data_IF_257600826675
#
_entry.id   IF_257600826675
#
_cell.length_a   1.000
_cell.length_b   1.000
_cell.length_c   1.000
_cell.angle_alpha   90.00
_cell.angle_beta   90.00
_cell.angle_gamma   90.00
#
_symmetry.space_group_name_H-M   'P 1'
#
loop_
_entity.id
_entity.type
_entity.pdbx_description
1 polymer ?
#
# COMPACT_ATOMS: atom_id res chain seq x y z
N UNK A 1 -11.93 11.49 -9.66
CA UNK A 1 -11.42 11.40 -8.40
C UNK A 1 -12.75 11.16 -7.38
N UNK A 2 -12.46 9.53 -6.65
CA UNK A 2 -13.65 9.48 -6.32
C UNK A 2 -13.80 10.36 -4.70
N UNK A 3 -14.00 11.42 -5.03
CA UNK A 3 -14.63 12.38 -3.74
C UNK A 3 -15.16 11.79 -2.44
N UNK A 4 -15.87 10.82 -2.33
CA UNK A 4 -16.39 9.98 -1.11
C UNK A 4 -15.10 9.62 -0.48
N UNK A 5 -14.90 8.74 -1.26
CA UNK A 5 -13.43 8.25 -0.60
C UNK A 5 -12.16 8.54 -0.35
N UNK A 6 -12.13 10.00 -1.00
CA UNK A 6 -11.02 10.83 -0.29
C UNK A 6 -11.79 11.14 1.43
N UNK A 7 -13.04 11.86 0.93
CA UNK A 7 -13.56 12.65 1.85
C UNK A 7 -13.56 11.63 3.27
N UNK A 8 -14.04 9.92 3.48
CA UNK A 8 -13.91 9.37 4.27
C UNK A 8 -12.33 9.26 4.92
N UNK A 9 -11.63 8.49 3.96
CA UNK A 9 -10.20 8.82 4.67
C UNK A 9 -9.65 9.88 5.54
N UNK A 10 -10.19 10.94 4.87
CA UNK A 10 -9.41 12.46 5.37
C UNK A 10 -9.84 12.48 6.86
N UNK A 11 -11.15 12.32 6.98
CA UNK A 11 -12.05 11.95 7.92
C UNK A 11 -11.86 11.24 9.25
N UNK A 12 -11.22 9.96 8.85
CA UNK A 12 -10.57 9.04 9.82
C UNK A 12 -9.54 9.42 9.94
N UNK A 13 -9.01 10.08 9.72
CA UNK A 13 -7.37 10.14 9.48
C UNK A 13 -7.60 11.54 11.07
N UNK A 14 -8.57 12.06 10.92
CA UNK A 14 -8.81 13.42 11.33
C UNK A 14 -9.16 13.06 12.70
N UNK A 15 -10.14 12.21 12.78
CA UNK A 15 -10.81 11.37 14.48
C UNK A 15 -10.53 10.54 14.73
N UNK A 16 -9.69 9.67 13.84
CA UNK A 16 -9.07 8.14 14.95
C UNK A 16 -7.54 8.78 15.07
N UNK A 17 -7.12 7.92 16.56
CA UNK A 17 -5.70 7.64 16.57
C UNK A 17 -5.13 6.51 16.48
N UNK A 18 -4.01 6.37 15.96
CA UNK A 18 -3.59 4.91 15.60
C UNK A 18 -4.03 3.59 16.23
N UNK A 19 -4.15 3.50 17.62
CA UNK A 19 -4.42 2.41 18.23
C UNK A 19 -6.44 1.89 18.36
N UNK A 20 -6.49 2.87 17.58
CA UNK A 20 -8.02 2.72 17.21
C UNK A 20 -8.51 2.06 16.21
N UNK A 21 -7.70 1.82 15.19
CA UNK A 21 -7.87 1.46 14.08
C UNK A 21 -7.18 0.04 13.82
N UNK A 22 -7.91 -1.07 13.05
CA UNK A 22 -6.91 -2.45 12.69
C UNK A 22 -5.99 -2.50 11.92
N UNK A 23 -5.39 -1.83 11.33
CA UNK A 23 -4.51 -1.77 10.39
C UNK A 23 -3.47 -0.95 10.66
N UNK A 24 -3.45 -0.56 11.43
CA UNK A 24 -2.05 0.26 12.41
C UNK A 24 -1.36 -1.71 12.87
N UNK A 25 -0.08 -1.31 12.72
CA UNK A 25 1.02 -2.16 13.37
C UNK A 25 2.18 -2.05 13.45
N UNK A 26 2.47 -2.15 14.81
CA UNK A 26 4.11 -1.63 15.68
C UNK A 26 4.99 -1.78 14.79
N UNK A 27 5.15 -3.30 14.30
CA UNK A 27 5.74 -3.50 13.20
C UNK A 27 4.90 -4.24 12.07
N UNK A 28 5.44 -4.03 10.94
CA UNK A 28 4.79 -4.57 9.88
C UNK A 28 5.44 -5.79 9.38
N UNK A 29 5.94 -6.80 10.10
CA UNK A 29 6.46 -7.81 9.63
C UNK A 29 6.53 -8.69 8.43
N UNK A 30 5.15 -9.08 8.06
CA UNK A 30 5.06 -9.75 7.28
C UNK A 30 5.64 -8.25 5.60
N UNK A 31 5.31 -7.31 5.57
CA UNK A 31 5.99 -7.04 4.67
C UNK A 31 6.93 -6.25 4.26
N UNK A 32 7.88 -6.41 5.68
CA UNK A 32 9.56 -6.32 5.69
C UNK A 32 9.50 -7.82 5.57
N UNK A 33 9.45 -8.82 5.67
CA UNK A 33 9.31 -10.53 5.63
C UNK A 33 9.37 -10.21 3.65
N UNK A 34 8.27 -10.11 3.33
CA UNK A 34 8.32 -10.10 2.12
C UNK A 34 9.34 -9.28 0.94
N UNK A 35 9.42 -7.60 1.51
CA UNK A 35 10.98 -7.27 1.32
C UNK A 35 11.76 -7.36 1.30
N UNK A 36 12.11 -8.32 2.29
CA UNK A 36 13.57 -8.79 2.68
C UNK A 36 13.97 -9.86 1.66
N UNK A 37 12.80 -10.58 0.96
CA UNK A 37 12.69 -12.14 0.28
C UNK A 37 13.28 -11.19 -1.04
N UNK A 38 13.22 -10.22 -1.15
CA UNK A 38 13.66 -9.80 -2.59
C UNK A 38 15.21 -9.44 -3.09
N UNK A 39 15.89 -10.20 -4.17
CA UNK A 39 17.34 -9.40 -4.30
C UNK A 39 17.42 -8.36 -4.47
N UNK A 40 17.24 -6.97 -3.43
CA UNK A 40 17.56 -5.51 -3.79
C UNK A 40 18.51 -5.47 -3.25
N UNK A 41 19.03 -4.16 -3.54
CA UNK A 41 19.81 -3.33 -2.63
C UNK A 41 19.31 -2.22 -1.90
N UNK A 42 19.94 -1.52 -1.36
CA UNK A 42 19.43 -0.22 -0.59
C UNK A 42 19.18 1.12 -1.70
N UNK A 43 19.34 0.85 -2.68
CA UNK A 43 18.91 2.00 -3.64
C UNK A 43 18.09 1.74 -4.54
N UNK A 44 17.46 0.79 -4.11
CA UNK A 44 16.15 0.10 -4.86
C UNK A 44 14.64 0.96 -4.95
N UNK A 45 14.48 1.41 -5.59
CA UNK A 45 12.65 2.16 -5.33
C UNK A 45 12.12 1.42 -4.93
N UNK A 46 11.11 1.78 -3.69
CA UNK A 46 10.58 1.29 -3.17
C UNK A 46 9.13 2.44 -3.22
N UNK A 47 7.92 2.13 -3.71
CA UNK A 47 6.56 2.84 -3.48
C UNK A 47 5.47 1.85 -2.63
N UNK A 48 5.18 2.15 -1.18
CA UNK A 48 4.10 2.01 -0.65
C UNK A 48 3.05 2.74 -0.77
N UNK A 49 1.43 2.21 -1.15
CA UNK A 49 0.85 2.06 -2.05
C UNK A 49 -0.46 2.27 -0.63
N UNK A 50 -0.77 3.44 -0.16
CA UNK A 50 -1.91 3.45 0.73
C UNK A 50 -0.73 3.74 2.14
N UNK A 51 0.13 3.88 2.11
CA UNK A 51 1.21 4.14 3.55
C UNK A 51 1.13 4.29 4.29
N UNK A 52 0.18 5.93 4.10
CA UNK A 52 -0.41 6.90 5.00
C UNK A 52 0.06 7.19 6.15
N UNK A 53 0.05 6.53 7.30
CA UNK A 53 0.54 6.98 8.89
C UNK A 53 1.46 5.53 9.00
N UNK A 54 1.66 4.65 8.30
CA UNK A 54 2.23 3.32 8.28
C UNK A 54 3.63 3.31 8.94
N UNK A 55 3.70 2.30 9.94
CA UNK A 55 5.87 2.35 10.35
C UNK A 55 6.33 1.67 9.22
N UNK A 56 6.01 1.22 8.32
CA UNK A 56 6.76 0.64 7.06
C UNK A 56 7.82 1.48 6.79
N UNK A 57 7.25 2.37 6.52
CA UNK A 57 8.93 3.44 6.48
C UNK A 57 9.97 4.11 7.09
N UNK A 58 9.68 3.80 8.76
CA UNK A 58 10.25 4.14 9.44
C UNK A 58 11.45 2.65 8.99
N UNK A 59 10.92 1.66 9.34
CA UNK A 59 11.70 0.47 9.19
C UNK A 59 12.77 0.58 8.11
N UNK A 60 12.10 1.02 6.65
CA UNK A 60 12.86 0.79 5.90
C UNK A 60 14.01 1.78 5.72
N UNK A 61 14.05 3.35 6.30
CA UNK A 61 15.09 4.27 6.87
C UNK A 61 16.10 3.52 7.55
N UNK A 62 15.20 2.77 8.69
CA UNK A 62 16.47 2.46 9.48
C UNK A 62 16.88 1.10 8.67
N UNK A 63 16.78 0.80 7.97
CA UNK A 63 17.55 -0.23 7.07
C UNK A 63 18.61 0.27 6.19
N UNK A 64 18.12 1.06 6.09
CA UNK A 64 19.22 2.58 5.22
C UNK A 64 18.78 2.24 3.19
N UNK A 65 17.83 2.49 3.23
CA UNK A 65 16.77 2.25 1.88
C UNK A 65 16.69 4.16 1.82
N UNK A 66 17.09 4.20 0.68
CA UNK A 66 17.38 5.48 0.12
C UNK A 66 16.04 6.11 -0.64
N UNK A 67 15.42 5.24 -1.25
CA UNK A 67 14.51 5.76 -2.36
C UNK A 67 13.34 5.20 -2.16
N UNK A 68 12.46 5.77 -1.13
CA UNK A 68 11.07 5.59 -0.46
C UNK A 68 10.26 6.69 -1.03
N UNK A 69 9.16 5.84 -1.61
CA UNK A 69 7.91 6.74 -2.16
C UNK A 69 6.50 6.32 -1.46
N UNK A 70 5.78 7.60 -0.51
CA UNK A 70 4.90 6.83 0.23
C UNK A 70 3.27 7.86 -0.71
N UNK A 71 2.50 6.76 -0.64
CA UNK A 71 1.18 7.61 -1.75
C UNK A 71 0.30 6.77 -1.01
N UNK A 72 -0.46 8.24 -0.60
CA UNK A 72 -2.08 7.83 -0.27
C UNK A 72 -3.12 8.75 -0.47
N UNK A 73 -4.04 8.72 -0.27
CA UNK A 73 -5.35 9.45 -0.77
C UNK A 73 -5.47 10.66 0.05
N UNK A 74 -5.36 9.93 1.41
CA UNK A 74 -5.28 11.25 2.37
C UNK A 74 -4.25 12.21 2.37
N UNK A 75 -4.68 13.38 2.44
CA UNK A 75 -3.13 13.94 2.66
C UNK A 75 -3.02 14.25 4.80
N UNK A 76 -4.09 13.93 5.47
CA UNK A 76 -3.84 13.73 6.39
C UNK A 76 -3.08 12.87 7.01
N UNK A 77 -3.27 11.52 6.65
CA UNK A 77 -2.71 10.70 7.00
C UNK A 77 -1.08 10.67 6.71
N UNK A 78 -0.63 11.11 5.34
CA UNK A 78 0.82 11.74 5.27
C UNK A 78 0.92 12.61 6.26
N UNK A 79 0.41 13.27 6.56
CA UNK A 79 0.47 14.72 7.97
C UNK A 79 1.08 13.65 9.06
N UNK A 80 0.00 12.55 9.80
CA UNK A 80 0.65 12.05 10.60
C UNK A 80 2.07 11.09 10.41
N UNK A 81 2.07 10.61 9.06
CA UNK A 81 3.07 9.74 9.02
C UNK A 81 4.43 10.86 9.32
N UNK A 82 4.19 11.83 8.32
CA UNK A 82 5.63 12.85 8.62
C UNK A 82 5.67 13.54 9.83
N UNK A 83 4.66 13.80 10.57
CA UNK A 83 4.85 14.22 11.74
C UNK A 83 5.31 13.32 12.77
N UNK A 84 5.52 12.15 12.73
CA UNK A 84 6.02 11.20 13.41
C UNK A 84 7.41 10.94 13.11
N UNK A 85 8.10 10.92 11.75
CA UNK A 85 9.38 10.63 11.35
C UNK A 85 10.10 12.24 11.58
N UNK A 86 9.82 13.38 12.17
CA UNK A 86 10.23 14.29 11.69
C UNK A 86 10.99 15.13 10.97
N UNK A 87 12.67 15.60 11.33
CA UNK A 87 13.25 15.50 9.99
C UNK A 87 13.67 14.36 9.13
N UNK A 88 13.85 13.39 9.40
CA UNK A 88 13.99 12.03 8.55
C UNK A 88 12.51 12.58 7.52
N UNK A 89 11.36 12.76 7.60
CA UNK A 89 10.33 13.32 6.69
C UNK A 89 10.68 13.79 5.50
N UNK A 90 11.96 14.64 4.98
CA UNK A 90 12.85 14.59 3.96
C UNK A 90 13.41 14.30 3.04
N UNK A 91 13.64 12.76 3.71
CA UNK A 91 14.46 11.79 2.76
C UNK A 91 12.89 10.87 2.21
N UNK A 92 11.92 11.34 2.28
CA UNK A 92 10.86 10.52 1.52
C UNK A 92 10.11 11.02 0.61
N UNK A 93 9.76 10.66 -0.60
CA UNK A 93 8.75 11.22 -1.47
C UNK A 93 7.33 10.88 -1.01
N UNK A 94 6.40 12.07 -0.80
CA UNK A 94 5.07 12.18 -0.51
C UNK A 94 4.15 12.09 -1.68
N UNK A 95 3.40 11.42 -1.77
CA UNK A 95 2.51 11.85 -2.86
C UNK A 95 1.09 11.75 -2.46
N UNK A 96 0.09 12.61 -2.61
CA UNK A 96 -1.64 12.58 -2.21
C UNK A 96 -2.05 12.34 -3.94
N UNK A 97 -2.54 11.02 -3.80
CA UNK A 97 -2.99 10.78 -4.70
C UNK A 97 -4.03 9.55 -4.67
N UNK A 98 -5.23 9.82 -5.51
CA UNK A 98 -6.21 7.93 -5.67
C UNK A 98 -5.31 7.61 -6.55
N UNK A 99 -5.31 6.20 -6.57
CA UNK A 99 -4.11 4.96 -7.03
C UNK A 99 -4.65 5.58 -8.26
N UNK A 100 -6.07 4.83 -8.45
CA UNK A 100 -6.75 4.96 -9.63
C UNK A 100 -6.65 5.82 -11.11
N UNK A 101 -5.85 7.01 -10.50
CA UNK A 101 -5.48 8.15 -11.01
C UNK A 101 -4.07 8.75 -10.83
N UNK A 102 -3.20 8.05 -10.43
CA UNK A 102 -1.63 8.09 -10.37
C UNK A 102 -1.07 8.04 -11.13
N UNK A 103 -0.13 9.34 -11.86
CA UNK A 103 0.93 9.24 -12.96
C UNK A 103 1.59 9.17 -12.74
N UNK A 104 2.45 7.90 -12.49
CA UNK A 104 4.11 7.99 -12.05
C UNK A 104 4.81 8.45 -12.93
N UNK A 105 5.68 9.05 -12.73
CA UNK A 105 7.19 9.69 -13.51
C UNK A 105 8.59 9.17 -12.89
N UNK A 106 8.40 8.04 -12.64
CA UNK A 106 9.22 7.04 -12.37
C UNK A 106 8.75 5.39 -12.06
N UNK A 107 9.63 4.59 -12.04
CA UNK A 107 9.57 3.15 -12.46
C UNK A 107 10.02 2.56 -10.87
N UNK A 108 9.46 1.79 -10.11
CA UNK A 108 9.60 1.18 -8.57
C UNK A 108 10.14 -0.27 -8.39
N UNK A 109 11.36 -0.40 -8.13
CA UNK A 109 12.01 -2.24 -7.97
C UNK A 109 10.92 -2.86 -6.66
N UNK A 110 10.13 -2.02 -6.37
CA UNK A 110 8.90 -2.85 -5.22
C UNK A 110 8.33 -1.62 -5.02
N UNK A 111 7.20 -2.65 -5.79
CA UNK A 111 5.07 -1.54 -5.65
C UNK A 111 4.67 -2.15 -4.49
N UNK A 112 4.44 -1.95 -3.30
CA UNK A 112 3.81 -2.56 -1.93
C UNK A 112 2.83 -2.26 -2.23
N UNK A 113 1.81 -2.76 -1.40
CA UNK A 113 0.30 -2.57 -1.40
C UNK A 113 -0.30 -3.75 -0.31
N UNK A 114 -0.43 -3.19 1.25
CA UNK A 114 -0.77 -3.61 1.90
C UNK A 114 -2.57 -3.97 1.60
N UNK A 115 -2.60 -2.62 1.72
CA UNK A 115 -4.25 -2.30 2.10
C UNK A 115 -5.16 -1.38 1.28
N UNK A 116 -4.49 -1.66 0.07
CA UNK A 116 -5.48 -0.29 -1.00
C UNK A 116 -6.02 -1.44 -2.03
N UNK A 117 -5.89 -2.63 -2.68
CA UNK A 117 -6.42 -3.22 -3.70
C UNK A 117 -7.52 -3.51 -3.10
N UNK A 118 -7.67 -4.04 -2.18
CA UNK A 118 -9.38 -4.70 -1.46
C UNK A 118 -10.54 -3.64 -1.97
N UNK A 119 -10.22 -2.14 -2.10
CA UNK A 119 -11.08 -1.39 -1.86
C UNK A 119 -11.55 -0.46 -3.26
N UNK A 120 -10.36 -1.08 -4.55
CA UNK A 120 -11.27 -1.25 -5.60
C UNK A 120 -12.39 -2.40 -6.18
N UNK A 121 -13.66 -2.06 -6.13
CA UNK A 121 -14.36 -3.18 -6.11
C UNK A 121 -15.32 -2.80 -7.53
N UNK A 122 -15.20 -2.13 -8.47
CA UNK A 122 -15.18 -2.12 -9.60
C UNK A 122 -14.44 -2.79 -10.56
N UNK A 123 -14.67 -3.38 -11.73
CA UNK A 123 -13.35 -3.64 -12.45
C UNK A 123 -12.76 -2.69 -13.23
N UNK A 124 -13.45 -1.53 -13.66
CA UNK A 124 -12.76 -0.48 -13.90
C UNK A 124 -11.41 -0.01 -13.36
N UNK A 125 -12.05 0.01 -12.16
CA UNK A 125 -11.13 0.73 -10.77
C UNK A 125 -9.74 -0.21 -10.78
N UNK A 126 -9.80 -1.82 -10.93
CA UNK A 126 -8.78 -2.84 -10.89
C UNK A 126 -8.31 -2.65 -12.20
N UNK A 127 -9.26 -2.32 -13.26
CA UNK A 127 -8.03 -2.36 -14.90
C UNK A 127 -7.46 -1.13 -14.82
N UNK A 128 -7.62 0.73 -14.21
CA UNK A 128 -6.58 1.49 -13.85
C UNK A 128 -5.52 1.46 -13.40
N UNK A 129 -6.02 0.34 -11.79
CA UNK A 129 -4.92 0.01 -11.10
C UNK A 129 -3.62 -0.93 -11.93
N UNK A 130 -4.05 -1.81 -12.65
CA UNK A 130 -3.29 -3.06 -13.09
C UNK A 130 -2.36 -2.43 -14.21
N UNK A 131 -2.92 -0.94 -14.98
CA UNK A 131 -2.27 -0.60 -16.06
C UNK A 131 -1.19 0.50 -15.48
N UNK A 132 -1.12 0.85 -14.20
CA UNK A 132 -0.48 1.80 -13.79
C UNK A 132 0.57 1.49 -13.21
N UNK A 133 0.46 0.05 -12.16
CA UNK A 133 1.39 -0.94 -11.69
C UNK A 133 2.09 -1.80 -13.07
N UNK A 134 1.72 -1.95 -14.37
CA UNK A 134 1.89 -2.61 -15.21
C UNK A 134 3.53 -1.55 -15.62
N UNK A 135 2.88 -0.22 -15.88
CA UNK A 135 3.75 0.75 -16.39
C UNK A 135 5.13 0.96 -15.39
N UNK A 136 4.93 0.75 -13.87
CA UNK A 136 5.61 1.58 -12.90
C UNK A 136 6.27 0.42 -12.14
N UNK A 137 5.78 -0.34 -11.93
CA UNK A 137 6.34 -1.94 -11.09
C UNK A 137 7.08 -2.18 -12.15
N UNK A 138 8.57 -2.33 -11.54
CA UNK A 138 9.90 -3.31 -12.31
C UNK A 138 10.08 -4.40 -12.18
N UNK A 139 10.18 -4.51 -10.80
CA UNK A 139 10.94 -5.34 -9.82
C UNK A 139 9.75 -6.41 -9.41
N UNK A 140 9.16 -6.12 -8.41
CA UNK A 140 8.34 -7.02 -7.85
C UNK A 140 7.40 -6.41 -6.54
N UNK A 141 6.01 -6.88 -6.79
CA UNK A 141 4.59 -6.25 -6.39
C UNK A 141 4.67 -7.05 -5.28
N UNK A 142 4.24 -6.60 -3.94
CA UNK A 142 3.54 -7.31 -2.92
C UNK A 142 2.33 -6.61 -2.77
N UNK A 143 1.43 -7.85 -2.70
CA UNK A 143 0.28 -7.24 -2.49
C UNK A 143 -1.24 -7.71 -1.65
N UNK A 144 -1.21 -7.05 -0.55
CA UNK A 144 -1.66 -7.73 0.76
C UNK A 144 -3.42 -7.28 0.63
N UNK A 145 -4.68 -8.49 1.09
CA UNK A 145 -6.42 -8.30 0.19
C UNK A 145 -6.78 -8.99 1.80
N UNK A 146 -7.87 -8.75 2.11
CA UNK A 146 -8.42 -9.87 2.79
C UNK A 146 -8.65 -11.10 1.82
N UNK A 147 -8.75 -12.33 2.66
CA UNK A 147 -9.28 -13.50 2.25
C UNK A 147 -10.73 -13.55 2.10
N UNK A 148 -11.04 -14.78 1.51
CA UNK A 148 -12.40 -15.18 0.82
C UNK A 148 -13.22 -14.93 2.36
N UNK A 149 -12.78 -15.47 3.31
CA UNK A 149 -13.26 -16.31 4.91
C UNK A 149 -12.87 -14.66 6.00
N UNK A 150 -12.49 -13.51 5.26
CA UNK A 150 -12.56 -12.05 6.09
C UNK A 150 -13.21 -11.45 5.62
N UNK A 151 -13.40 -10.12 6.55
CA UNK A 151 -14.52 -9.00 6.50
C UNK A 151 -14.95 -8.98 5.40
N UNK A 152 -15.88 -8.56 4.85
CA UNK A 152 -16.46 -7.72 3.99
C UNK A 152 -16.23 -6.14 3.41
N UNK A 153 -15.88 -5.75 4.77
CA UNK A 153 -16.07 -4.40 4.90
C UNK A 153 -14.88 -4.07 5.92
N UNK A 154 -13.65 -2.73 5.45
CA UNK A 154 -12.72 -2.69 5.87
C UNK A 154 -13.46 -0.85 6.52
N UNK A 155 -12.64 -0.19 7.56
CA UNK A 155 -13.26 0.59 7.95
C UNK A 155 -14.82 1.56 7.84
N UNK A 156 -16.05 0.62 7.38
CA UNK A 156 -17.51 1.32 7.05
C UNK A 156 -17.09 1.27 5.85
N UNK A 157 -16.28 0.96 4.86
CA UNK A 157 -16.04 0.80 3.16
C UNK A 157 -16.23 -1.16 2.64
N UNK A 158 -17.23 -0.85 1.51
CA UNK A 158 -16.82 -2.57 1.38
C UNK A 158 -15.83 -2.67 0.63
N UNK A 159 -15.18 -3.52 0.35
CA UNK A 159 -14.13 -4.17 0.00
C UNK A 159 -14.18 -5.31 -0.99
N UNK A 160 -13.27 -5.48 -1.82
CA UNK A 160 -13.66 -6.95 -2.11
C UNK A 160 -12.50 -8.27 -1.75
N UNK A 161 -12.89 -9.11 -1.21
CA UNK A 161 -12.13 -10.78 -0.95
C UNK A 161 -11.51 -11.13 -2.34
N UNK A 162 -10.31 -11.83 -2.06
CA UNK A 162 -9.68 -12.98 -2.58
C UNK A 162 -9.35 -14.33 -2.29
N UNK A 163 -9.27 -14.76 -3.07
CA UNK A 163 -8.58 -15.96 -2.91
C UNK A 163 -7.13 -16.27 -3.20
N UNK A 164 -6.40 -17.25 -3.19
CA UNK A 164 -4.94 -16.75 -3.54
C UNK A 164 -4.73 -17.24 -5.09
N UNK A 165 -5.54 -18.10 -5.57
CA UNK A 165 -5.90 -18.01 -7.29
C UNK A 165 -6.52 -17.15 -7.83
N UNK A 166 -7.63 -16.92 -6.63
CA UNK A 166 -7.95 -15.35 -7.78
C UNK A 166 -7.00 -14.25 -7.57
N UNK A 167 -6.40 -13.88 -7.00
CA UNK A 167 -5.62 -12.59 -6.99
C UNK A 167 -4.40 -13.17 -7.45
N UNK A 168 -4.02 -13.88 -8.00
CA UNK A 168 -3.19 -14.04 -8.93
C UNK A 168 -3.34 -14.19 -10.23
N UNK A 169 -4.67 -14.75 -10.39
CA UNK A 169 -5.20 -14.12 -11.68
C UNK A 169 -5.50 -13.16 -12.23
N UNK A 170 -5.73 -11.89 -11.24
CA UNK A 170 -6.24 -10.51 -11.50
C UNK A 170 -4.57 -9.90 -12.36
N UNK A 171 -3.23 -10.63 -11.64
CA UNK A 171 -2.30 -9.85 -11.91
C UNK A 171 -1.50 -10.75 -13.13
N UNK A 172 -2.21 -12.09 -13.63
CA UNK A 172 -1.37 -12.97 -14.47
C UNK A 172 -0.86 -12.83 -15.45
N UNK A 173 -1.23 -11.47 -16.33
CA UNK A 173 -1.32 -11.23 -17.40
C UNK A 173 0.26 -10.51 -17.48
N UNK A 174 0.65 -10.00 -16.32
CA UNK A 174 1.80 -8.61 -16.36
C UNK A 174 3.06 -9.33 -15.47
N UNK A 175 2.37 -10.38 -14.43
CA UNK A 175 3.02 -10.73 -13.35
C UNK A 175 3.04 -12.42 -13.03
N UNK A 176 4.47 -12.88 -12.54
CA UNK A 176 4.48 -14.18 -12.27
C UNK A 176 4.19 -14.36 -10.75
N UNK A 177 3.46 -14.63 -10.22
CA UNK A 177 3.20 -15.11 -8.76
C UNK A 177 4.53 -15.84 -7.93
N UNK A 178 5.25 -15.28 -6.90
CA UNK A 178 6.59 -16.26 -6.83
C UNK A 178 6.09 -16.75 -5.19
N UNK A 179 5.19 -16.12 -4.67
CA UNK A 179 4.47 -16.89 -3.51
C UNK A 179 3.32 -16.27 -2.77
N UNK A 180 2.53 -16.93 -1.94
CA UNK A 180 1.31 -16.43 -1.14
C UNK A 180 1.70 -16.88 0.49
N UNK A 181 0.65 -16.35 1.34
CA UNK A 181 0.92 -16.21 2.66
C UNK A 181 -0.20 -15.57 3.26
N UNK A 182 -1.23 -16.64 3.53
CA UNK A 182 -2.49 -16.01 4.63
C UNK A 182 -1.66 -15.86 6.07
N UNK A 183 -2.40 -14.72 6.80
CA UNK A 183 -1.97 -14.17 8.30
C UNK A 183 -3.32 -13.90 8.65
N UNK A 184 -3.68 -14.21 9.66
CA UNK A 184 -4.67 -13.70 10.81
C UNK A 184 -4.46 -12.08 10.96
N UNK A 185 -5.33 -11.40 10.61
CA UNK A 185 -5.06 -10.01 11.16
C UNK A 185 -5.90 -10.07 12.31
N UNK A 186 -5.09 -9.34 12.95
CA UNK A 186 -5.46 -9.26 14.55
C UNK A 186 -5.98 -7.59 14.96
#
# INVERSE_FOLDING_TARGET
MNIGKKAHWEKVYETKEPHEVSWTQDVPKTSLEMIHSFPIDRSAKIIDIGGGDSTLVDFLLEQGFENITVLDISAKALEKGKARLGDRAQLITWIVSDITQFQPETTYDIWHDRAVFHFLTEQEQIEKYLNIARKAAVGYLTIGTFSENGSEKCSGLAIKQYTEETLSSVFAADFETLTSKRENHI
#
